data_IF_067442856870
#
_entry.id   IF_067442856870
#
_cell.length_a   1.000
_cell.length_b   1.000
_cell.length_c   1.000
_cell.angle_alpha   90.00
_cell.angle_beta   90.00
_cell.angle_gamma   90.00
#
_symmetry.space_group_name_H-M   'P 1'
#
loop_
_entity.id
_entity.type
_entity.pdbx_description
1 polymer ?
#
# COMPACT_ATOMS: atom_id res chain seq x y z
N UNK A 1 11.31 2.86 14.44
CA UNK A 1 11.74 1.44 14.22
C UNK A 1 11.48 0.81 12.50
N UNK A 2 13.05 1.43 12.00
CA UNK A 2 12.99 0.94 10.56
C UNK A 2 13.51 -0.58 10.30
N UNK A 3 12.41 -1.17 10.56
CA UNK A 3 13.43 -3.09 10.55
C UNK A 3 12.39 -3.36 8.77
N UNK A 4 13.49 -3.37 7.98
CA UNK A 4 13.11 -4.44 6.53
C UNK A 4 12.20 -2.68 5.93
N UNK A 5 12.63 -1.81 6.35
CA UNK A 5 11.56 -0.82 5.15
C UNK A 5 10.05 -0.55 5.19
N UNK A 6 9.42 -1.63 6.57
CA UNK A 6 8.22 -1.87 6.34
C UNK A 6 7.85 -0.84 7.75
N UNK A 7 6.89 0.30 7.56
CA UNK A 7 6.42 1.04 8.29
C UNK A 7 5.45 0.08 9.01
N UNK A 8 5.82 0.30 10.67
CA UNK A 8 4.92 -0.11 11.74
C UNK A 8 3.71 0.95 11.40
N UNK A 9 2.84 -0.06 11.74
CA UNK A 9 1.21 0.68 11.45
C UNK A 9 1.12 1.61 12.32
N UNK A 10 0.90 2.39 12.49
CA UNK A 10 0.89 3.42 13.86
C UNK A 10 -0.04 3.49 14.94
N UNK A 11 -1.07 2.10 14.62
CA UNK A 11 -1.81 1.60 15.51
C UNK A 11 -1.14 0.92 16.03
N UNK A 12 0.29 0.09 15.73
CA UNK A 12 1.19 -0.71 17.07
C UNK A 12 1.97 0.59 17.59
N UNK A 13 2.61 1.60 17.28
CA UNK A 13 3.29 2.83 17.85
C UNK A 13 2.62 3.03 19.00
N UNK A 14 0.99 3.48 18.53
CA UNK A 14 0.28 4.06 20.08
C UNK A 14 -0.28 3.25 20.68
N UNK A 15 0.00 2.02 20.34
CA UNK A 15 -0.17 0.74 21.18
C UNK A 15 1.28 0.58 22.20
N UNK A 16 2.28 0.78 21.60
CA UNK A 16 3.63 1.02 22.61
C UNK A 16 3.80 2.16 23.26
N UNK A 17 3.45 3.04 22.81
CA UNK A 17 3.53 4.47 23.89
C UNK A 17 2.38 4.55 25.44
N UNK A 18 1.47 3.84 24.52
CA UNK A 18 -0.11 3.82 25.43
C UNK A 18 0.78 2.52 26.48
N UNK A 19 1.22 1.79 26.34
CA UNK A 19 1.62 0.73 27.15
C UNK A 19 2.65 1.40 28.04
N UNK A 20 3.92 1.67 27.68
CA UNK A 20 4.94 2.29 27.99
C UNK A 20 4.63 3.38 29.14
N UNK A 21 3.19 4.50 28.67
CA UNK A 21 3.05 5.34 29.66
C UNK A 21 1.59 4.51 31.07
N UNK A 22 1.30 3.79 30.89
CA UNK A 22 0.30 2.82 31.63
C UNK A 22 1.56 2.50 32.96
N UNK A 23 2.85 1.48 32.02
CA UNK A 23 3.87 0.91 33.19
C UNK A 23 4.76 2.15 33.85
N UNK A 24 4.46 3.19 33.30
CA UNK A 24 5.17 4.94 34.04
C UNK A 24 4.46 5.09 35.31
N UNK A 25 2.88 5.19 34.97
CA UNK A 25 2.13 5.41 35.80
C UNK A 25 2.32 4.17 37.12
N UNK A 26 2.29 3.12 37.16
CA UNK A 26 1.98 1.87 37.63
C UNK A 26 2.86 2.33 38.47
N UNK A 27 4.59 2.17 37.86
CA UNK A 27 5.47 2.40 38.76
C UNK A 27 5.38 4.14 39.92
N UNK A 28 5.27 4.98 39.17
CA UNK A 28 4.94 5.90 40.08
C UNK A 28 4.06 5.78 41.24
N UNK A 29 2.71 5.23 40.86
CA UNK A 29 2.02 4.73 42.07
C UNK A 29 2.51 3.53 42.88
N UNK A 30 3.51 2.40 42.86
CA UNK A 30 4.01 1.50 43.56
C UNK A 30 4.83 1.72 44.74
N UNK A 31 5.45 2.89 43.85
CA UNK A 31 6.60 3.40 45.11
C UNK A 31 6.91 4.90 45.48
N UNK A 32 6.52 4.25 47.17
CA UNK A 32 6.46 5.22 48.09
C UNK A 32 7.38 6.38 48.11
N UNK A 33 7.53 7.24 46.79
CA UNK A 33 8.01 8.57 46.69
C UNK A 33 7.80 9.07 47.51
N UNK A 34 9.32 10.52 47.90
CA UNK A 34 9.23 11.91 49.23
C UNK A 34 7.96 12.54 48.13
N UNK A 35 7.05 13.08 48.43
CA UNK A 35 6.41 14.35 47.91
C UNK A 35 7.10 14.85 46.62
N UNK A 36 7.86 15.59 46.91
CA UNK A 36 8.94 16.06 46.37
C UNK A 36 9.03 15.47 44.91
N UNK A 37 9.84 14.35 45.36
CA UNK A 37 10.40 13.58 43.83
C UNK A 37 9.61 12.89 43.77
N UNK A 38 7.87 13.26 43.92
CA UNK A 38 6.95 12.57 42.98
C UNK A 38 6.20 13.61 42.57
N UNK A 39 6.26 14.96 42.49
CA UNK A 39 5.99 16.13 41.84
C UNK A 39 6.91 16.36 40.46
N UNK A 40 8.27 15.99 40.80
CA UNK A 40 9.48 16.24 39.80
C UNK A 40 9.05 15.43 38.72
N UNK A 41 9.08 13.70 39.06
CA UNK A 41 8.67 12.43 37.84
C UNK A 41 7.67 12.79 36.97
N UNK A 42 6.52 13.30 38.23
CA UNK A 42 5.03 13.17 37.27
C UNK A 42 5.47 14.72 36.17
N UNK A 43 5.76 15.67 36.68
CA UNK A 43 5.81 16.58 35.88
C UNK A 43 6.95 16.11 34.47
N UNK A 44 8.12 15.42 34.68
CA UNK A 44 8.92 15.02 33.61
C UNK A 44 7.86 13.74 33.16
N UNK A 45 6.94 13.01 33.48
CA UNK A 45 5.96 12.47 32.25
C UNK A 45 4.81 13.38 31.67
N UNK A 46 4.71 14.08 32.01
CA UNK A 46 3.60 14.92 31.94
C UNK A 46 4.30 15.86 30.44
N UNK A 47 5.75 16.20 30.36
CA UNK A 47 6.17 17.11 29.63
C UNK A 47 6.56 16.05 28.36
N UNK A 48 7.18 14.71 28.53
CA UNK A 48 7.02 13.51 27.32
C UNK A 48 5.84 13.35 27.04
N UNK A 49 4.75 13.33 27.59
CA UNK A 49 3.70 12.92 26.66
C UNK A 49 3.24 13.95 25.96
N UNK A 50 3.43 14.74 26.37
CA UNK A 50 3.04 16.20 25.53
C UNK A 50 4.38 16.24 24.79
N UNK A 51 5.42 16.54 24.72
CA UNK A 51 6.36 16.25 23.08
C UNK A 51 6.02 15.05 22.52
N UNK A 52 5.87 13.33 22.92
CA UNK A 52 5.19 12.90 21.61
C UNK A 52 4.16 13.51 21.20
N UNK A 53 3.21 13.82 21.67
CA UNK A 53 1.83 13.98 21.26
C UNK A 53 1.81 15.24 20.02
N UNK A 54 3.01 16.27 20.26
CA UNK A 54 3.30 16.76 19.18
C UNK A 54 4.14 16.74 18.00
N UNK A 55 4.75 15.70 18.22
CA UNK A 55 5.44 15.13 17.65
C UNK A 55 4.59 13.93 16.70
N UNK A 56 4.24 12.93 17.36
CA UNK A 56 2.99 12.66 16.73
C UNK A 56 2.23 13.47 15.59
N UNK A 57 1.51 14.45 16.12
CA UNK A 57 0.78 15.73 16.06
C UNK A 57 1.45 16.00 14.00
N UNK A 58 2.95 16.45 14.45
CA UNK A 58 3.36 17.04 13.39
C UNK A 58 3.57 15.71 12.12
N UNK A 59 4.01 14.32 12.06
CA UNK A 59 3.99 13.92 11.18
C UNK A 59 2.52 13.34 10.42
N UNK A 60 1.91 13.30 11.71
CA UNK A 60 0.28 13.25 11.46
C UNK A 60 -0.16 14.18 10.37
N UNK A 61 -0.28 15.35 10.82
CA UNK A 61 -0.42 16.39 9.83
C UNK A 61 0.68 17.00 8.49
N UNK A 62 1.68 16.26 8.30
CA UNK A 62 2.33 16.16 7.27
C UNK A 62 2.20 14.97 6.44
N UNK A 63 1.70 14.16 6.66
CA UNK A 63 0.68 12.81 5.85
C UNK A 63 -0.48 13.42 5.53
N UNK A 64 -1.20 13.74 6.37
CA UNK A 64 -2.94 14.14 6.05
C UNK A 64 -2.47 15.09 4.60
N UNK A 65 -1.99 16.31 5.14
CA UNK A 65 -1.84 17.67 4.26
C UNK A 65 -1.57 17.25 2.54
N UNK A 66 -1.01 15.75 2.47
CA UNK A 66 -0.46 15.36 0.91
C UNK A 66 -1.64 14.25 0.33
N UNK A 67 -2.22 13.74 1.78
CA UNK A 67 -3.71 12.70 0.96
C UNK A 67 -4.34 13.76 0.22
N UNK A 68 -4.88 14.64 0.06
CA UNK A 68 -6.08 15.36 -0.65
C UNK A 68 -5.85 15.08 -2.16
N UNK A 69 -4.24 15.75 -2.25
CA UNK A 69 -3.82 15.58 -4.05
C UNK A 69 -3.51 14.64 -4.30
N UNK A 70 -2.75 13.70 -3.16
CA UNK A 70 -2.65 11.80 -4.31
C UNK A 70 -4.12 11.26 -4.45
N UNK A 71 -5.16 12.17 -3.59
CA UNK A 71 -6.32 11.07 -3.59
C UNK A 71 -6.92 11.38 -4.65
N UNK A 72 -7.17 12.59 -5.22
CA UNK A 72 -7.84 13.05 -6.48
C UNK A 72 -7.10 12.39 -7.75
N UNK A 73 -5.97 12.47 -7.49
CA UNK A 73 -4.74 11.84 -8.67
C UNK A 73 -5.13 10.94 -9.08
N UNK A 74 -4.99 9.58 -7.53
CA UNK A 74 -5.07 8.10 -7.79
C UNK A 74 -6.66 7.90 -8.21
N UNK A 75 -7.42 8.86 -7.83
CA UNK A 75 -8.93 8.35 -7.59
C UNK A 75 -9.59 8.62 -9.50
N UNK A 76 -9.04 9.39 -9.90
CA UNK A 76 -8.90 9.79 -11.46
C UNK A 76 -8.13 8.56 -12.54
N UNK A 77 -6.81 8.60 -11.70
CA UNK A 77 -6.67 7.16 -12.50
C UNK A 77 -7.33 5.47 -12.20
N UNK A 78 -7.76 5.15 -11.07
CA UNK A 78 -8.74 4.38 -10.69
C UNK A 78 -10.04 4.37 -11.72
N UNK A 79 -10.55 5.43 -11.59
CA UNK A 79 -11.99 5.84 -12.54
C UNK A 79 -11.93 5.32 -13.90
N UNK A 80 -10.36 6.17 -14.56
CA UNK A 80 -10.28 5.93 -15.79
C UNK A 80 -9.92 3.85 -16.26
N UNK A 81 -9.47 3.41 -15.61
CA UNK A 81 -8.89 2.14 -15.52
C UNK A 81 -10.13 1.27 -15.51
N UNK A 82 -10.89 1.56 -14.46
CA UNK A 82 -12.17 0.89 -14.30
C UNK A 82 -13.16 0.99 -15.07
N UNK A 83 -13.66 2.09 -15.87
CA UNK A 83 -14.35 2.68 -17.15
C UNK A 83 -14.01 1.61 -18.12
N UNK A 84 -12.90 1.34 -18.48
CA UNK A 84 -12.05 0.17 -19.66
C UNK A 84 -12.45 -1.53 -19.17
N UNK A 85 -13.67 -1.99 -19.74
CA UNK A 85 -14.06 -3.13 -19.36
C UNK A 85 -13.01 -4.42 -20.33
N UNK A 86 -12.66 -3.72 -21.02
CA UNK A 86 -11.89 -4.60 -22.84
C UNK A 86 -10.74 -5.48 -22.02
N UNK A 87 -9.94 -4.20 -20.60
CA UNK A 87 -8.96 -4.62 -20.56
C UNK A 87 -8.51 -5.30 -19.13
N UNK A 88 -8.18 -6.17 -18.60
CA UNK A 88 -7.53 -6.12 -17.09
C UNK A 88 -6.02 -5.53 -16.71
N UNK A 89 -6.39 -4.72 -15.62
CA UNK A 89 -5.36 -4.09 -15.33
C UNK A 89 -4.51 -4.70 -14.39
N UNK A 90 -3.73 -4.95 -13.45
CA UNK A 90 -2.38 -5.64 -12.88
C UNK A 90 -1.69 -4.12 -12.30
N UNK A 91 -2.36 -4.23 -10.86
CA UNK A 91 -1.27 -2.92 -10.23
C UNK A 91 -0.20 -3.49 -9.28
N UNK A 92 0.90 -3.12 -8.82
CA UNK A 92 1.94 -3.50 -7.89
C UNK A 92 0.78 -2.94 -6.84
N UNK A 93 0.50 -3.69 -5.56
CA UNK A 93 0.39 -3.61 -4.31
C UNK A 93 0.89 -2.29 -3.77
N UNK A 94 -0.14 -1.31 -3.27
CA UNK A 94 -0.28 0.49 -2.54
C UNK A 94 0.26 0.88 -3.58
N UNK A 95 -0.06 0.54 -5.21
CA UNK A 95 -0.74 1.64 -6.24
C UNK A 95 -2.56 1.66 -6.36
N UNK A 96 -2.94 2.80 -6.38
CA UNK A 96 -4.65 2.72 -7.16
C UNK A 96 -5.13 2.17 -5.92
N UNK A 97 -4.62 1.93 -4.53
CA UNK A 97 -5.43 1.62 -3.33
C UNK A 97 -6.59 2.38 -3.05
N UNK A 98 -7.90 1.67 -3.26
CA UNK A 98 -9.09 1.86 -2.82
C UNK A 98 -9.66 2.58 -1.37
N UNK A 99 -8.60 2.27 -0.65
CA UNK A 99 -8.78 3.23 0.65
C UNK A 99 -7.82 4.49 0.73
N UNK A 100 -6.93 3.99 -0.36
CA UNK A 100 -6.35 5.61 -0.85
C UNK A 100 -7.39 6.98 -1.76
N UNK A 101 -8.07 6.06 -2.56
CA UNK A 101 -8.62 6.81 -3.35
C UNK A 101 -9.89 7.08 -3.04
N UNK A 102 -10.61 6.82 -1.93
CA UNK A 102 -11.83 6.78 -1.71
C UNK A 102 -11.75 6.96 -0.24
N UNK A 103 -12.32 8.21 0.60
CA UNK A 103 -12.54 8.39 1.96
C UNK A 103 -14.00 7.08 2.51
N UNK A 104 -13.85 7.03 3.30
CA UNK A 104 -14.88 6.29 4.47
C UNK A 104 -16.50 6.58 3.92
N UNK A 105 -16.87 8.31 3.88
CA UNK A 105 -17.85 8.57 3.05
C UNK A 105 -18.11 8.54 1.85
N UNK A 106 -16.94 8.55 1.03
CA UNK A 106 -17.44 8.52 -0.30
C UNK A 106 -17.90 7.78 -1.13
N UNK A 107 -18.96 7.40 -2.01
CA UNK A 107 -19.68 6.93 -2.82
C UNK A 107 -18.85 6.33 -3.70
N UNK A 108 -18.04 4.98 -4.10
CA UNK A 108 -17.47 4.02 -4.78
C UNK A 108 -18.57 3.55 -5.76
N UNK A 109 -18.22 3.97 -7.46
CA UNK A 109 -19.02 3.75 -8.07
C UNK A 109 -18.61 1.81 -8.02
N UNK A 110 -20.23 1.69 -8.70
CA UNK A 110 -20.36 -0.25 -8.57
C UNK A 110 -19.32 -0.75 -10.03
N UNK A 111 -19.31 -1.82 -9.29
CA UNK A 111 -17.95 -2.38 -10.36
C UNK A 111 -16.72 -1.60 -11.00
N UNK A 112 -16.44 -1.00 -10.27
CA UNK A 112 -14.99 0.34 -10.50
C UNK A 112 -13.58 -0.61 -10.33
N UNK A 113 -14.00 -1.80 -9.87
CA UNK A 113 -12.90 -2.41 -9.43
C UNK A 113 -12.72 -4.16 -10.79
N UNK A 114 -13.81 -4.31 -11.09
CA UNK A 114 -13.98 -5.44 -12.19
C UNK A 114 -13.41 -6.04 -12.14
N UNK A 115 -12.11 -5.24 -12.88
CA UNK A 115 -11.17 -5.50 -14.00
C UNK A 115 -9.55 -4.86 -13.51
N UNK A 116 -9.67 -4.53 -12.08
CA UNK A 116 -8.58 -3.78 -11.18
C UNK A 116 -7.97 -4.79 -10.59
N UNK A 117 -6.76 -5.79 -10.61
CA UNK A 117 -6.06 -6.58 -9.55
C UNK A 117 -4.73 -6.10 -8.69
N UNK A 118 -4.50 -6.48 -8.03
CA UNK A 118 -3.05 -6.01 -7.51
C UNK A 118 -2.23 -7.32 -7.25
N UNK A 119 -1.15 -7.35 -7.17
CA UNK A 119 -0.10 -7.91 -6.70
C UNK A 119 0.91 -7.63 -6.04
N UNK A 120 1.68 -8.57 -4.88
CA UNK A 120 2.44 -8.32 -4.07
C UNK A 120 1.97 -7.56 -2.65
N UNK A 121 1.14 -7.39 -2.54
CA UNK A 121 0.18 -7.65 -0.96
C UNK A 121 -0.11 -9.21 -0.40
N UNK A 122 -0.21 -8.63 0.71
CA UNK A 122 -1.29 -10.13 1.40
C UNK A 122 -2.64 -10.44 1.21
N UNK A 123 -3.03 -9.19 0.64
CA UNK A 123 -4.19 -9.19 0.19
C UNK A 123 -4.65 -10.22 -0.83
N UNK A 124 -3.27 -10.41 -1.79
CA UNK A 124 -3.54 -11.22 -3.14
C UNK A 124 -3.12 -12.77 -2.79
N UNK A 125 -2.77 -12.89 -1.70
CA UNK A 125 -2.78 -14.63 -1.04
C UNK A 125 -3.60 -15.08 -0.51
N UNK A 126 -5.44 -14.30 -0.34
CA UNK A 126 -6.21 -14.70 0.40
C UNK A 126 -6.75 -15.67 -0.40
N UNK A 127 -7.28 -16.72 -0.35
CA UNK A 127 -7.99 -18.05 -0.77
C UNK A 127 -9.28 -17.08 -2.12
N UNK A 128 -10.41 -15.77 -0.95
CA UNK A 128 -10.73 -15.49 -1.60
C UNK A 128 -11.07 -14.49 -2.73
N UNK A 129 -9.65 -13.87 -2.80
CA UNK A 129 -9.30 -12.74 -4.00
C UNK A 129 -8.30 -13.71 -4.46
N UNK A 130 -7.83 -14.92 -4.96
CA UNK A 130 -7.47 -15.81 -5.68
C UNK A 130 -8.20 -16.56 -6.59
N UNK A 131 -9.33 -17.13 -5.52
CA UNK A 131 -10.89 -17.15 -6.56
C UNK A 131 -11.28 -16.36 -7.71
N UNK A 132 -11.58 -15.00 -6.74
CA UNK A 132 -11.74 -13.99 -8.21
C UNK A 132 -10.90 -13.47 -9.09
N UNK A 133 -9.33 -13.60 -8.61
CA UNK A 133 -8.87 -13.25 -10.32
C UNK A 133 -8.86 -14.72 -11.18
N UNK A 134 -8.75 -15.86 -10.20
CA UNK A 134 -9.04 -17.61 -11.40
C UNK A 134 -10.24 -17.27 -12.03
N UNK A 135 -11.72 -16.31 -11.68
CA UNK A 135 -12.52 -16.26 -12.47
C UNK A 135 -12.73 -15.53 -13.78
N UNK A 136 -11.52 -14.58 -13.44
CA UNK A 136 -10.97 -13.46 -14.73
C UNK A 136 -9.56 -14.80 -15.48
N UNK A 137 -9.16 -15.67 -15.73
CA UNK A 137 -8.13 -16.14 -15.85
C UNK A 137 -6.86 -16.24 -15.40
N UNK A 138 -6.56 -15.36 -14.55
CA UNK A 138 -5.81 -15.16 -13.54
C UNK A 138 -5.29 -16.05 -12.56
N UNK A 139 -4.54 -17.16 -12.64
CA UNK A 139 -3.76 -18.34 -12.09
C UNK A 139 -2.63 -17.21 -11.38
N UNK A 140 -1.54 -16.58 -12.27
CA UNK A 140 -0.52 -16.38 -11.47
C UNK A 140 -0.36 -14.60 -12.18
N UNK A 141 -0.69 -13.60 -11.93
CA UNK A 141 -0.62 -12.54 -12.26
C UNK A 141 0.58 -12.25 -13.07
N UNK A 142 2.29 -12.40 -12.54
CA UNK A 142 3.25 -12.47 -13.40
C UNK A 142 3.34 -13.36 -14.39
N UNK A 143 2.97 -14.49 -14.44
CA UNK A 143 2.85 -15.90 -15.77
C UNK A 143 1.81 -15.12 -16.70
N UNK A 144 0.89 -14.94 -15.81
CA UNK A 144 -0.43 -14.48 -17.42
C UNK A 144 -1.04 -13.36 -17.69
N UNK A 145 0.36 -12.47 -17.53
CA UNK A 145 0.27 -11.05 -18.08
C UNK A 145 1.27 -11.41 -19.29
N UNK A 146 1.97 -12.30 -19.66
CA UNK A 146 3.57 -12.66 -20.32
C UNK A 146 2.60 -12.95 -21.58
N UNK A 147 2.41 -11.92 -22.73
CA UNK A 147 1.70 -12.30 -24.13
C UNK A 147 0.31 -11.99 -24.33
N UNK A 148 -0.12 -11.76 -23.24
CA UNK A 148 -1.36 -11.32 -22.99
C UNK A 148 -2.07 -10.21 -22.94
N UNK A 149 -2.68 -9.96 -24.42
CA UNK A 149 -3.07 -8.54 -25.28
C UNK A 149 -4.27 -7.99 -24.36
N UNK A 150 -5.15 -8.32 -23.25
CA UNK A 150 -6.20 -7.96 -22.72
C UNK A 150 -5.65 -7.51 -21.19
N UNK A 151 -4.48 -7.66 -21.04
CA UNK A 151 -3.95 -7.22 -19.54
C UNK A 151 -2.69 -6.43 -19.69
N UNK A 152 -2.97 -5.88 -19.34
CA UNK A 152 -1.89 -4.12 -18.71
C UNK A 152 -1.17 -4.64 -17.15
N UNK A 153 0.35 -3.94 -17.06
CA UNK A 153 1.01 -3.82 -16.46
C UNK A 153 0.90 -2.22 -15.60
N UNK A 154 0.37 -1.64 -14.08
CA UNK A 154 0.40 -0.36 -14.19
C UNK A 154 1.72 -0.50 -12.99
N UNK A 155 2.41 0.15 -13.58
CA UNK A 155 3.97 0.20 -12.28
C UNK A 155 4.64 2.12 -12.72
N UNK A 156 4.76 2.25 -11.62
CA UNK A 156 6.05 3.65 -12.03
C UNK A 156 7.53 3.03 -12.18
N UNK A 157 7.83 1.67 -11.62
CA UNK A 157 9.17 1.04 -11.47
C UNK A 157 9.22 -0.05 -12.29
N UNK A 158 8.99 -0.02 -13.59
CA UNK A 158 8.76 -1.54 -14.07
C UNK A 158 10.17 -1.92 -14.28
N UNK A 159 11.14 -1.47 -14.15
CA UNK A 159 12.43 -2.16 -14.14
C UNK A 159 12.75 -3.49 -12.76
N UNK A 160 11.86 -3.35 -11.89
CA UNK A 160 11.99 -3.97 -10.85
C UNK A 160 10.95 -5.41 -10.87
N UNK A 161 9.79 -5.13 -11.61
CA UNK A 161 8.80 -5.80 -11.97
C UNK A 161 9.29 -6.80 -13.07
N UNK A 162 10.01 -6.00 -14.43
CA UNK A 162 10.32 -6.68 -15.27
C UNK A 162 11.82 -7.61 -14.97
N UNK A 163 12.55 -7.40 -14.33
CA UNK A 163 13.72 -8.16 -13.61
C UNK A 163 12.83 -9.42 -12.53
N UNK A 164 12.12 -9.41 -12.24
CA UNK A 164 11.35 -10.47 -11.27
C UNK A 164 10.37 -11.57 -12.53
N UNK A 165 10.01 -10.94 -13.44
CA UNK A 165 9.39 -11.71 -14.32
C UNK A 165 10.36 -12.50 -15.12
N UNK A 166 11.79 -11.71 -15.22
CA UNK A 166 12.36 -12.33 -16.17
C UNK A 166 13.20 -13.32 -15.79
N UNK A 167 13.70 -12.91 -14.17
CA UNK A 167 14.47 -14.09 -13.51
C UNK A 167 13.74 -15.16 -13.39
N UNK A 168 12.35 -15.08 -12.67
CA UNK A 168 11.22 -16.15 -12.58
C UNK A 168 10.41 -17.25 -14.17
N UNK A 169 9.88 -16.52 -14.47
CA UNK A 169 8.50 -16.96 -15.44
C UNK A 169 9.39 -17.29 -17.00
N UNK A 170 10.14 -15.85 -17.67
CA UNK A 170 10.65 -15.74 -19.18
C UNK A 170 11.61 -14.40 -19.33
N UNK A 171 13.01 -15.36 -19.61
CA UNK A 171 14.16 -14.09 -19.68
C UNK A 171 13.79 -13.49 -20.95
N UNK A 172 13.21 -13.87 -21.87
CA UNK A 172 12.94 -12.90 -22.71
C UNK A 172 12.02 -11.92 -22.73
N UNK A 173 11.12 -12.03 -21.69
CA UNK A 173 10.27 -10.73 -21.51
C UNK A 173 10.79 -9.33 -21.40
N UNK A 174 9.78 -8.53 -22.37
CA UNK A 174 9.93 -6.87 -22.20
C UNK A 174 8.83 -5.74 -21.92
N UNK A 175 8.70 -4.69 -21.51
CA UNK A 175 8.33 -4.05 -21.27
C UNK A 175 7.49 -3.24 -22.33
N UNK A 176 6.58 -3.38 -22.80
CA UNK A 176 6.19 -2.37 -23.79
C UNK A 176 5.10 -1.18 -23.36
N UNK A 177 5.89 0.01 -23.34
CA UNK A 177 5.21 1.39 -23.02
C UNK A 177 4.09 1.22 -23.74
N UNK A 178 2.48 1.50 -23.07
CA UNK A 178 1.44 1.54 -23.97
C UNK A 178 0.89 3.26 -23.91
N UNK A 179 0.61 3.29 -22.69
CA UNK A 179 0.13 5.26 -22.07
C UNK A 179 0.44 5.26 -20.62
N UNK A 180 0.24 6.53 -20.93
CA UNK A 180 0.71 6.81 -19.28
C UNK A 180 -0.85 7.64 -18.80
N UNK A 181 -1.46 7.19 -17.99
CA UNK A 181 -2.84 7.27 -17.06
C UNK A 181 -2.32 8.10 -16.41
N UNK A 182 -2.78 9.77 -15.93
CA UNK A 182 -2.56 10.31 -14.96
C UNK A 182 -1.21 10.28 -14.39
N UNK A 183 -0.61 9.91 -13.49
CA UNK A 183 1.12 9.52 -12.87
C UNK A 183 1.25 8.35 -12.54
N UNK A 184 0.54 7.66 -13.75
CA UNK A 184 1.33 5.94 -13.11
C UNK A 184 1.19 5.72 -15.02
N UNK A 185 2.23 4.62 -14.87
CA UNK A 185 2.79 4.10 -16.49
C UNK A 185 2.15 2.91 -16.97
N UNK A 186 1.37 2.61 -17.73
CA UNK A 186 0.72 1.12 -17.92
C UNK A 186 1.15 0.66 -19.34
N UNK A 187 2.29 -0.87 -19.12
CA UNK A 187 2.84 -1.41 -19.76
C UNK A 187 1.89 -2.71 -20.32
N UNK A 188 2.25 -3.22 -21.38
CA UNK A 188 2.37 -4.70 -21.55
C UNK A 188 3.55 -5.03 -21.69
N UNK A 189 3.52 -6.99 -21.34
CA UNK A 189 4.52 -7.54 -20.82
C UNK A 189 4.65 -8.54 -22.23
N UNK A 190 5.72 -8.27 -23.21
CA UNK A 190 5.66 -9.54 -24.18
C UNK A 190 6.76 -9.88 -24.05
N UNK A 191 6.74 -11.34 -24.39
CA UNK A 191 8.18 -11.91 -24.37
C UNK A 191 8.24 -12.52 -26.06
N UNK A 192 9.06 -13.22 -26.70
CA UNK A 192 9.04 -14.27 -27.72
C UNK A 192 8.64 -15.12 -27.44
N UNK A 193 8.14 -16.20 -27.88
CA UNK A 193 7.06 -17.39 -28.32
C UNK A 193 8.67 -18.19 -28.93
N UNK A 194 9.41 -19.03 -27.69
CA UNK A 194 10.17 -20.26 -28.39
C UNK A 194 9.19 -20.84 -29.25
N UNK A 195 8.33 -20.69 -29.92
CA UNK A 195 7.47 -21.46 -31.06
C UNK A 195 8.39 -21.32 -32.52
N UNK A 196 9.28 -20.59 -32.96
CA UNK A 196 10.10 -20.68 -34.02
C UNK A 196 11.42 -21.32 -34.59
N UNK A 197 11.62 -21.92 -33.86
CA UNK A 197 12.87 -23.05 -33.84
C UNK A 197 12.64 -24.47 -34.09
#
# INVERSE_FOLDING_TARGET
LYYQGRYMVNRVDVGLWFSACLVMLWIISVEAFSQGKIKFVSGLCVLSVVACQFWMYKDWRAVTSSIPEARVSQRAVLETIGTDKEHTYIAKSGMLSEIVCYGPFDRMPENLLDNVFWFGGWECRTPKYMEIMKKHGIVNPYKDIINNDSSYLVDNNIDLTLKYIQQYYNKDAQAVFVKTIGNVDVYQIKAETEDNK
#
